data_IF_458431763925
#
_entry.id   IF_458431763925
#
_cell.length_a   1.000
_cell.length_b   1.000
_cell.length_c   1.000
_cell.angle_alpha   90.00
_cell.angle_beta   90.00
_cell.angle_gamma   90.00
#
_symmetry.space_group_name_H-M   'P 1'
#
loop_
_entity.id
_entity.type
_entity.pdbx_description
1 polymer ?
#
# COMPACT_ATOMS: atom_id res chain seq x y z
N UNK A 1 -10.90 -24.14 -63.17
CA UNK A 1 -10.91 -22.73 -62.32
C UNK A 1 -10.34 -22.49 -60.99
N UNK A 2 -9.28 -21.53 -61.12
CA UNK A 2 -8.04 -21.44 -59.89
C UNK A 2 -8.87 -20.28 -59.51
N UNK A 3 -9.27 -19.68 -58.20
CA UNK A 3 -9.15 -18.65 -57.84
C UNK A 3 -8.92 -18.70 -56.15
N UNK A 4 -7.21 -18.35 -55.87
CA UNK A 4 -7.16 -18.41 -55.12
C UNK A 4 -7.57 -17.78 -53.51
N UNK A 5 -7.70 -18.41 -52.25
CA UNK A 5 -8.13 -17.45 -51.18
C UNK A 5 -7.64 -16.38 -50.69
N UNK A 6 -8.23 -15.20 -50.04
CA UNK A 6 -7.98 -14.26 -49.57
C UNK A 6 -6.36 -14.21 -48.53
N UNK A 7 -5.22 -14.05 -48.92
CA UNK A 7 -4.37 -14.16 -48.31
C UNK A 7 -4.51 -13.13 -47.29
N UNK A 8 -4.02 -13.24 -45.97
CA UNK A 8 -3.60 -12.66 -44.84
C UNK A 8 -4.79 -11.86 -44.41
N UNK A 9 -5.20 -11.93 -43.39
CA UNK A 9 -5.69 -11.20 -42.13
C UNK A 9 -5.35 -11.98 -40.72
N UNK A 10 -4.32 -12.69 -40.66
CA UNK A 10 -3.50 -12.81 -39.35
C UNK A 10 -3.21 -11.32 -38.50
N UNK A 11 -4.44 -11.34 -38.18
CA UNK A 11 -4.79 -10.26 -37.10
C UNK A 11 -4.84 -11.07 -35.88
N UNK A 12 -3.39 -12.07 -35.47
CA UNK A 12 -3.16 -12.27 -33.69
C UNK A 12 -3.35 -11.22 -33.53
N UNK A 13 -4.55 -11.07 -32.58
CA UNK A 13 -5.10 -10.27 -31.56
C UNK A 13 -3.55 -10.55 -30.29
N UNK A 14 -2.76 -9.56 -29.97
CA UNK A 14 -1.94 -9.89 -29.54
C UNK A 14 -2.15 -10.61 -27.73
N UNK A 15 -2.07 -11.45 -27.82
CA UNK A 15 -2.16 -12.57 -26.75
C UNK A 15 -1.06 -12.40 -25.87
N UNK A 16 -1.05 -10.62 -25.03
CA UNK A 16 0.13 -9.97 -24.71
C UNK A 16 -0.31 -9.36 -23.54
N UNK A 17 -1.47 -9.56 -23.03
CA UNK A 17 -1.60 -8.03 -21.82
C UNK A 17 -2.71 -8.54 -21.39
N UNK A 18 -2.84 -10.02 -20.43
CA UNK A 18 -2.96 -10.57 -19.28
C UNK A 18 -2.21 -9.79 -17.92
N UNK A 19 -2.25 -8.47 -17.87
CA UNK A 19 -1.70 -7.21 -16.58
C UNK A 19 -2.54 -8.61 -15.83
N UNK A 20 -2.06 -9.24 -14.94
CA UNK A 20 -2.30 -10.39 -13.90
C UNK A 20 -3.06 -8.84 -13.00
N UNK A 21 -4.62 -9.29 -13.11
CA UNK A 21 -5.38 -8.46 -11.86
C UNK A 21 -4.87 -9.47 -10.43
N UNK A 22 -4.04 -8.76 -9.78
CA UNK A 22 -3.78 -9.51 -8.81
C UNK A 22 -4.57 -9.85 -7.80
N UNK A 23 -4.46 -11.39 -7.33
CA UNK A 23 -5.43 -11.94 -6.72
C UNK A 23 -5.77 -11.50 -5.25
N UNK A 24 -6.85 -11.37 -5.45
CA UNK A 24 -8.13 -11.19 -3.82
C UNK A 24 -6.83 -11.10 -3.01
N UNK A 25 -6.56 -12.85 -2.33
CA UNK A 25 -5.48 -12.95 -1.93
C UNK A 25 -4.20 -11.86 -1.82
N UNK A 26 -3.51 -11.52 -2.76
CA UNK A 26 -2.59 -9.87 -2.72
C UNK A 26 -2.92 -9.28 -2.23
N UNK A 27 -4.04 -8.13 -2.96
CA UNK A 27 -4.69 -7.15 -2.72
C UNK A 27 -5.04 -7.41 -1.02
N UNK A 28 -5.49 -8.48 -0.48
CA UNK A 28 -5.93 -8.37 0.95
C UNK A 28 -4.27 -8.38 1.85
N UNK A 29 -3.30 -9.08 1.26
CA UNK A 29 -1.80 -8.73 2.31
C UNK A 29 -1.19 -7.92 1.88
N UNK A 30 -1.73 -7.08 0.39
CA UNK A 30 -0.63 -5.33 0.96
C UNK A 30 -1.62 -4.72 1.46
N UNK A 31 -2.41 -4.49 1.77
CA UNK A 31 -4.13 -3.85 2.54
C UNK A 31 -3.45 -3.95 4.24
N UNK A 32 -3.04 -5.41 4.47
CA UNK A 32 -2.73 -5.71 6.15
C UNK A 32 -1.19 -5.12 5.96
N UNK A 33 -1.09 -5.08 5.24
CA UNK A 33 1.28 -4.26 5.15
C UNK A 33 0.80 -2.98 5.45
N UNK A 34 0.27 -2.69 5.13
CA UNK A 34 -0.17 -1.01 4.95
C UNK A 34 -1.26 -0.55 6.21
N UNK A 35 -1.89 -1.40 6.86
CA UNK A 35 -2.37 -1.39 7.91
C UNK A 35 -0.91 -1.35 8.91
N UNK A 36 -0.26 -2.27 9.11
CA UNK A 36 0.89 -2.59 9.76
C UNK A 36 1.93 -1.48 9.74
N UNK A 37 1.84 -0.86 8.39
CA UNK A 37 3.10 0.14 8.47
C UNK A 37 2.42 1.38 9.49
N UNK A 38 0.95 1.70 9.29
CA UNK A 38 0.46 2.76 10.17
C UNK A 38 0.02 2.61 11.46
N UNK A 39 0.23 1.47 11.79
CA UNK A 39 0.15 0.81 13.37
C UNK A 39 1.65 1.29 13.77
N UNK A 40 2.54 0.98 13.23
CA UNK A 40 3.79 1.14 13.47
C UNK A 40 4.48 3.02 13.96
N UNK A 41 3.62 3.60 12.85
CA UNK A 41 4.05 4.72 12.89
C UNK A 41 2.92 5.21 14.18
N UNK A 42 1.71 4.99 14.75
CA UNK A 42 1.23 5.30 16.02
C UNK A 42 1.79 4.82 16.58
N UNK A 43 2.50 3.76 16.84
CA UNK A 43 3.34 3.48 18.08
C UNK A 43 4.78 3.91 18.43
N UNK A 44 5.28 4.77 17.40
CA UNK A 44 6.35 5.83 17.85
C UNK A 44 6.25 7.08 19.06
N UNK A 45 7.12 6.66 19.29
CA UNK A 45 7.64 8.27 20.30
C UNK A 45 7.49 9.83 19.36
N UNK A 46 6.58 10.32 19.52
CA UNK A 46 6.29 12.12 18.79
C UNK A 46 7.34 12.54 17.96
N UNK A 47 8.88 12.03 19.03
CA UNK A 47 10.00 12.99 18.11
C UNK A 47 10.52 12.48 17.31
N UNK A 48 10.35 11.16 16.97
CA UNK A 48 10.82 10.36 16.17
C UNK A 48 9.77 9.92 14.55
N UNK A 49 8.52 10.36 15.11
CA UNK A 49 7.32 10.51 13.92
C UNK A 49 7.17 11.88 13.41
N UNK A 50 7.79 12.64 14.12
CA UNK A 50 7.93 13.86 13.75
C UNK A 50 9.27 14.38 12.42
N UNK A 51 10.35 13.22 12.13
CA UNK A 51 11.66 12.62 11.44
C UNK A 51 11.25 12.40 10.34
N UNK A 52 9.94 11.75 10.24
CA UNK A 52 8.97 11.20 8.93
C UNK A 52 7.90 12.31 8.36
N UNK A 53 8.56 12.05 7.24
CA UNK A 53 7.61 13.37 6.14
C UNK A 53 6.30 12.36 6.34
N UNK A 54 5.54 12.99 6.42
CA UNK A 54 3.94 12.49 6.01
C UNK A 54 2.87 13.67 5.61
N UNK A 55 2.01 13.52 4.58
CA UNK A 55 1.56 14.12 4.05
C UNK A 55 0.45 14.48 5.19
N UNK A 56 0.08 15.63 5.25
CA UNK A 56 -0.78 16.17 6.69
C UNK A 56 -2.06 15.55 6.74
N UNK A 57 -2.59 15.50 5.80
CA UNK A 57 -3.85 13.99 6.48
C UNK A 57 -3.54 12.90 6.85
N UNK A 58 -2.28 12.10 6.84
CA UNK A 58 -2.04 10.53 7.24
C UNK A 58 -1.60 11.26 8.47
N UNK A 59 -0.45 11.84 8.93
CA UNK A 59 0.02 12.98 10.10
C UNK A 59 -1.21 13.08 11.49
N UNK A 60 -2.19 13.64 10.69
CA UNK A 60 -3.69 13.88 11.04
C UNK A 60 -4.40 12.46 11.77
N UNK A 61 -4.54 11.59 11.16
CA UNK A 61 -5.36 10.32 11.54
C UNK A 61 -4.13 9.90 11.87
N UNK A 62 -3.21 9.35 12.17
CA UNK A 62 -2.02 8.93 12.94
C UNK A 62 -2.22 8.98 14.46
N UNK A 63 -1.86 10.71 14.59
CA UNK A 63 -2.27 11.15 16.21
C UNK A 63 -3.47 10.81 16.28
N UNK A 64 -4.56 11.01 15.58
CA UNK A 64 -6.37 10.34 16.16
C UNK A 64 -5.76 9.05 16.25
N UNK A 65 -5.37 8.18 16.00
CA UNK A 65 -5.08 7.05 16.24
C UNK A 65 -4.67 6.48 17.65
N UNK A 66 -3.55 7.59 17.84
CA UNK A 66 -2.80 7.36 19.05
C UNK A 66 -3.53 7.91 21.06
N UNK A 67 -4.60 8.62 20.24
CA UNK A 67 -6.18 8.97 21.19
C UNK A 67 -6.83 8.16 21.28
N UNK A 68 -6.98 7.07 20.49
CA UNK A 68 -7.85 5.84 20.42
C UNK A 68 -8.02 5.39 21.68
N UNK A 69 -8.52 4.81 22.37
CA UNK A 69 -8.65 3.61 23.62
C UNK A 69 -9.71 2.49 22.90
N UNK A 70 -10.21 2.67 22.30
CA UNK A 70 -11.23 1.70 22.28
C UNK A 70 -10.96 0.69 21.07
N UNK A 71 -10.66 -0.25 21.13
CA UNK A 71 -10.12 -1.77 20.12
C UNK A 71 -10.64 -1.08 19.10
N UNK A 72 -12.03 -1.59 18.92
CA UNK A 72 -12.93 -1.69 17.33
C UNK A 72 -12.59 0.12 16.82
N UNK A 73 -12.83 1.02 17.61
CA UNK A 73 -11.98 2.26 16.59
C UNK A 73 -11.14 2.39 16.35
N UNK A 74 -9.89 1.99 17.11
CA UNK A 74 -8.72 1.88 16.78
C UNK A 74 -8.43 1.18 15.54
N UNK A 75 -9.03 -0.09 15.32
CA UNK A 75 -8.95 -1.36 14.13
C UNK A 75 -9.71 -0.29 13.03
N UNK A 76 -10.62 0.63 13.05
CA UNK A 76 -11.23 1.78 12.10
C UNK A 76 -10.33 2.40 11.30
N UNK A 77 -9.72 3.32 12.41
CA UNK A 77 -8.76 4.30 11.98
C UNK A 77 -7.67 3.22 11.50
N UNK A 78 -6.70 2.31 11.58
CA UNK A 78 -6.00 1.82 11.31
C UNK A 78 -6.15 1.34 9.57
N UNK A 79 -7.34 0.95 9.56
CA UNK A 79 -8.19 0.44 8.56
C UNK A 79 -8.05 1.86 7.24
N UNK A 80 -8.45 3.27 7.64
CA UNK A 80 -8.48 4.33 7.15
C UNK A 80 -7.01 4.62 7.00
N UNK A 81 -6.06 4.37 7.73
CA UNK A 81 -4.72 5.04 7.37
C UNK A 81 -4.15 4.23 6.39
N UNK A 82 -4.48 2.58 6.43
CA UNK A 82 -4.05 1.81 5.38
C UNK A 82 -4.83 2.23 4.00
N UNK A 83 -5.66 2.29 3.97
CA UNK A 83 -6.17 3.18 2.54
C UNK A 83 -5.55 4.94 2.53
N UNK A 84 -5.22 5.66 3.09
CA UNK A 84 -4.56 6.76 2.87
C UNK A 84 -3.00 6.51 2.54
N UNK A 85 -2.31 5.11 2.87
CA UNK A 85 -1.45 5.19 2.50
C UNK A 85 -1.04 4.28 1.56
N UNK A 86 -2.25 3.61 0.58
CA UNK A 86 -2.10 3.90 -0.90
C UNK A 86 -1.80 5.25 -1.91
N UNK A 87 -2.26 6.15 -1.27
CA UNK A 87 -2.41 7.40 -2.10
C UNK A 87 -0.54 8.01 -1.42
N UNK A 88 -0.13 8.19 -0.41
CA UNK A 88 0.92 8.04 -0.09
C UNK A 88 1.96 7.39 -0.28
N UNK A 89 3.32 7.79 -0.89
CA UNK A 89 4.57 7.35 -0.70
C UNK A 89 4.62 6.21 -0.07
N UNK A 90 4.52 4.97 0.15
CA UNK A 90 4.40 4.37 1.32
C UNK A 90 6.06 3.60 1.56
N UNK A 91 6.45 3.53 0.51
CA UNK A 91 7.82 2.70 0.47
C UNK A 91 8.70 3.89 0.99
N UNK A 92 8.64 5.37 0.49
CA UNK A 92 9.19 6.52 1.09
C UNK A 92 9.37 6.65 2.69
N UNK A 93 8.02 6.05 2.79
CA UNK A 93 7.52 5.89 4.39
C UNK A 93 8.20 4.81 5.36
N UNK A 94 8.74 3.64 4.75
CA UNK A 94 8.99 2.49 5.14
C UNK A 94 10.75 3.11 5.31
N UNK A 95 11.43 3.45 4.28
CA UNK A 95 12.63 3.64 4.43
C UNK A 95 12.63 4.19 5.39
N UNK A 96 11.98 5.54 5.82
CA UNK A 96 12.02 6.53 6.61
C UNK A 96 12.08 5.95 7.49
N UNK A 97 10.95 5.06 7.73
CA UNK A 97 10.99 4.42 9.08
C UNK A 97 11.92 3.56 9.23
N UNK A 98 12.33 2.92 8.47
CA UNK A 98 13.74 1.95 9.23
C UNK A 98 14.84 2.86 9.76
N UNK A 99 14.85 4.29 8.83
CA UNK A 99 16.15 5.17 9.19
C UNK A 99 16.23 5.86 10.54
N UNK A 100 14.90 5.86 11.06
CA UNK A 100 14.36 6.83 12.12
C UNK A 100 14.50 5.86 13.40
N UNK A 101 13.96 4.63 13.47
CA UNK A 101 13.84 3.30 14.24
C UNK A 101 15.47 2.40 14.23
N UNK A 102 16.16 2.25 13.26
CA UNK A 102 17.39 1.86 13.35
C UNK A 102 16.64 0.34 12.93
N UNK A 103 16.06 -0.65 12.74
CA UNK A 103 15.28 -1.33 12.96
C UNK A 103 15.08 -1.90 10.92
N UNK A 104 15.42 -2.68 10.23
CA UNK A 104 15.07 -3.42 8.98
C UNK A 104 14.15 -3.90 9.05
N UNK A 105 12.72 -3.30 8.35
CA UNK A 105 11.83 -3.94 7.79
C UNK A 105 11.95 -5.74 8.12
N UNK A 106 11.64 -6.27 9.21
CA UNK A 106 11.17 -7.39 8.79
C UNK A 106 10.09 -8.12 8.45
N UNK A 107 10.75 -8.26 7.00
CA UNK A 107 9.51 -9.07 5.75
C UNK A 107 9.26 -10.01 6.32
N UNK A 108 7.98 -9.94 7.20
CA UNK A 108 7.29 -11.20 7.19
C UNK A 108 6.41 -11.93 6.29
#
# INVERSE_FOLDING_TARGET
MRTPPPSDATGEAPAGLALERPSKTRLKREMHELQRLGQRLAGLPPAQLQRIELPELLREQIEMARRITAREALRRQLQYIGRLMRNADAEAIRARLAVVTGKPEAAL
#
